data_IF_841592574558
#
_entry.id   IF_841592574558
#
_cell.length_a   1.000
_cell.length_b   1.000
_cell.length_c   1.000
_cell.angle_alpha   90.00
_cell.angle_beta   90.00
_cell.angle_gamma   90.00
#
_symmetry.space_group_name_H-M   'P 1'
#
loop_
_entity.id
_entity.type
_entity.pdbx_description
1 polymer ?
#
# COMPACT_ATOMS: atom_id res chain seq x y z
N UNK A 1 -1.56 -7.91 -17.45
CA UNK A 1 -1.02 -6.44 -17.72
C UNK A 1 -1.12 -5.66 -15.69
N UNK A 2 -0.38 -5.11 -15.44
CA UNK A 2 0.37 -4.36 -14.76
C UNK A 2 -0.06 -2.95 -14.51
N UNK A 3 -0.83 -2.20 -14.27
CA UNK A 3 -0.60 -0.94 -14.15
C UNK A 3 0.06 -0.26 -13.92
N UNK A 4 0.22 1.13 -14.77
CA UNK A 4 1.85 1.85 -14.46
C UNK A 4 2.15 2.78 -13.15
N UNK A 5 0.94 3.11 -12.09
CA UNK A 5 1.16 3.65 -11.29
C UNK A 5 1.49 2.86 -10.37
N UNK A 6 0.83 1.97 -10.27
CA UNK A 6 1.19 0.28 -8.84
C UNK A 6 2.47 0.13 -9.22
N UNK A 7 2.96 -0.24 -10.85
CA UNK A 7 4.39 -0.59 -11.04
C UNK A 7 5.26 0.04 -10.62
N UNK A 8 5.78 1.48 -11.28
CA UNK A 8 6.18 2.84 -10.21
C UNK A 8 6.39 2.74 -8.99
N UNK A 9 5.70 2.48 -8.77
CA UNK A 9 5.49 3.16 -6.33
C UNK A 9 5.83 2.06 -6.38
N UNK A 10 5.62 0.32 -6.46
CA UNK A 10 6.45 -0.83 -6.00
C UNK A 10 7.76 -0.93 -6.61
N UNK A 11 8.33 -0.35 -7.71
CA UNK A 11 9.73 0.06 -7.92
C UNK A 11 10.60 1.01 -6.82
N UNK A 12 9.82 2.14 -6.67
CA UNK A 12 10.21 3.09 -5.74
C UNK A 12 10.55 2.57 -4.67
N UNK A 13 9.24 2.14 -3.85
CA UNK A 13 9.93 1.21 -2.78
C UNK A 13 11.08 0.11 -2.62
N UNK A 14 10.63 -0.60 -3.43
CA UNK A 14 12.31 -1.80 -3.37
C UNK A 14 13.62 -1.10 -3.71
N UNK A 15 13.91 0.13 -4.87
CA UNK A 15 14.92 1.05 -4.41
C UNK A 15 15.20 1.74 -3.51
N UNK A 16 13.95 2.15 -2.31
CA UNK A 16 14.52 3.12 -1.24
C UNK A 16 14.53 1.77 0.13
N UNK A 17 14.11 0.86 -0.14
CA UNK A 17 13.82 0.06 0.93
C UNK A 17 14.73 -1.26 1.34
N UNK A 18 15.26 -1.69 -0.16
CA UNK A 18 15.88 -2.75 -0.30
C UNK A 18 14.72 -4.26 -0.28
N UNK A 19 15.27 -4.97 0.16
CA UNK A 19 14.45 -6.34 0.29
C UNK A 19 12.70 -5.86 0.90
N UNK A 20 12.06 -6.03 0.87
CA UNK A 20 11.06 -5.92 1.42
C UNK A 20 10.00 -6.97 2.04
N UNK A 21 10.96 -8.19 1.98
CA UNK A 21 10.52 -9.36 2.75
C UNK A 21 10.24 -9.54 3.91
N UNK A 22 8.90 -9.54 4.61
CA UNK A 22 8.70 -9.48 5.92
C UNK A 22 7.65 -8.31 6.23
N UNK A 23 8.38 -7.19 6.00
CA UNK A 23 7.97 -5.96 5.97
C UNK A 23 6.03 -5.80 5.99
N UNK A 24 5.70 -5.18 6.63
CA UNK A 24 4.29 -4.77 6.70
C UNK A 24 4.07 -3.49 6.17
N UNK A 25 3.56 -3.57 4.91
CA UNK A 25 2.59 -2.80 4.05
C UNK A 25 1.09 -2.86 4.25
N UNK A 26 0.58 -1.34 4.53
CA UNK A 26 -0.73 -0.96 4.60
C UNK A 26 -1.26 0.08 3.16
N UNK A 27 -2.06 -0.67 2.56
CA UNK A 27 -2.62 0.26 1.38
C UNK A 27 -4.26 0.57 1.87
N UNK A 28 -4.27 1.84 1.90
CA UNK A 28 -4.73 2.37 2.10
C UNK A 28 -5.70 2.82 0.55
N UNK A 29 -6.99 2.01 0.30
CA UNK A 29 -7.74 2.37 -1.18
C UNK A 29 -7.71 0.89 -1.88
N UNK A 30 -8.83 0.51 -2.31
CA UNK A 30 -8.93 -0.27 -3.22
C UNK A 30 -9.70 -0.45 -4.78
N UNK A 31 -8.90 0.55 -5.45
CA UNK A 31 -9.65 0.57 -6.53
C UNK A 31 -8.49 -0.36 -7.69
N UNK A 32 -9.30 -0.31 -8.65
CA UNK A 32 -8.51 -1.53 -9.97
C UNK A 32 -7.75 -0.97 -10.48
N UNK A 33 -7.31 0.49 -10.25
CA UNK A 33 -5.94 0.81 -10.96
C UNK A 33 -5.13 0.94 -10.41
N UNK A 34 -5.45 0.88 -9.14
CA UNK A 34 -4.01 1.56 -7.87
C UNK A 34 -3.96 0.23 -6.81
N UNK A 35 -4.86 0.63 -5.99
CA UNK A 35 -5.11 -0.38 -4.66
C UNK A 35 -4.67 -1.70 -4.82
N UNK A 36 -5.74 -2.51 -5.50
CA UNK A 36 -5.66 -3.72 -5.70
C UNK A 36 -4.25 -4.34 -6.04
N UNK A 37 -4.25 -3.98 -7.53
CA UNK A 37 -2.29 -4.04 -7.94
C UNK A 37 -1.14 -4.17 -7.15
N UNK A 38 -1.18 -2.69 -6.14
CA UNK A 38 -0.18 -2.53 -5.43
C UNK A 38 0.00 -3.69 -4.53
N UNK A 39 -1.37 -3.88 -4.21
CA UNK A 39 -1.13 -4.80 -2.94
C UNK A 39 -0.51 -6.61 -3.32
N UNK A 40 -0.68 -6.58 -4.59
CA UNK A 40 -0.67 -7.95 -5.00
C UNK A 40 0.66 -7.61 -5.44
N UNK A 41 1.54 -6.71 -6.01
CA UNK A 41 3.06 -6.38 -5.96
C UNK A 41 3.62 -6.87 -4.98
N UNK A 42 3.32 -5.61 -3.87
CA UNK A 42 3.88 -6.03 -2.65
C UNK A 42 3.79 -7.65 -1.98
N UNK A 43 2.40 -8.08 -2.12
CA UNK A 43 2.74 -9.88 -1.81
C UNK A 43 3.47 -10.48 -2.57
N UNK A 44 3.84 -10.33 -3.92
CA UNK A 44 4.79 -11.13 -4.36
C UNK A 44 6.20 -10.45 -4.54
N UNK A 45 6.29 -9.62 -3.21
CA UNK A 45 7.84 -9.65 -2.57
C UNK A 45 8.03 -9.82 -1.39
N UNK A 46 7.18 -10.81 -1.06
CA UNK A 46 6.88 -11.33 0.26
C UNK A 46 6.50 -10.25 1.45
N UNK A 47 6.22 -9.28 1.36
CA UNK A 47 5.72 -8.39 2.63
C UNK A 47 4.33 -9.50 2.77
N UNK A 48 4.30 -8.75 4.17
CA UNK A 48 2.81 -8.84 5.03
C UNK A 48 1.97 -7.64 4.49
N UNK A 49 0.73 -7.74 3.65
CA UNK A 49 -0.07 -6.83 3.21
C UNK A 49 -1.84 -6.88 3.64
N UNK A 50 -1.73 -5.60 4.12
CA UNK A 50 -3.10 -5.18 4.79
C UNK A 50 -3.84 -4.57 4.00
N UNK A 51 -4.60 -4.48 3.30
CA UNK A 51 -5.72 -3.72 2.52
C UNK A 51 -6.99 -2.94 3.21
N UNK A 52 -6.94 -1.53 3.37
CA UNK A 52 -7.92 -0.83 3.98
C UNK A 52 -8.41 -0.04 2.68
N UNK A 53 -9.99 0.33 3.50
CA UNK A 53 -11.26 1.00 2.48
C UNK A 53 -11.77 1.31 3.34
N UNK A 54 -12.42 2.40 3.20
CA UNK A 54 -13.80 3.63 3.16
C UNK A 54 -15.17 2.65 4.48
N UNK A 55 -14.73 1.31 4.78
CA UNK A 55 -15.26 0.49 6.23
C UNK A 55 -14.69 0.17 6.61
N UNK A 56 -12.90 0.45 7.08
CA UNK A 56 -12.13 -0.49 7.72
C UNK A 56 -12.32 0.85 8.86
N UNK A 57 -12.63 -0.65 10.32
CA UNK A 57 -12.52 0.41 11.66
C UNK A 57 -11.13 0.39 11.93
N UNK A 58 -10.74 1.70 12.72
CA UNK A 58 -9.88 2.11 13.22
C UNK A 58 -9.00 2.15 12.63
N UNK A 59 -8.87 3.05 11.44
CA UNK A 59 -7.76 2.64 10.11
C UNK A 59 -6.54 3.73 10.59
N UNK A 60 -6.61 4.57 11.66
CA UNK A 60 -5.31 5.11 11.82
C UNK A 60 -4.75 4.20 12.60
N UNK A 61 -5.23 3.56 13.56
CA UNK A 61 -4.22 2.13 14.15
C UNK A 61 -3.59 1.20 13.16
N UNK A 62 -4.40 1.40 12.22
CA UNK A 62 -3.89 0.03 11.26
C UNK A 62 -2.66 1.18 10.45
N UNK A 63 -2.79 2.02 9.97
CA UNK A 63 -1.71 2.95 9.36
C UNK A 63 -0.32 3.24 10.16
N UNK A 64 -0.61 3.20 11.31
CA UNK A 64 0.46 3.32 12.38
C UNK A 64 1.13 1.98 12.67
N UNK A 65 0.74 0.70 12.10
CA UNK A 65 1.18 -0.36 12.23
C UNK A 65 2.63 -0.95 10.71
N UNK A 66 2.17 0.23 9.93
CA UNK A 66 2.72 -0.05 8.63
C UNK A 66 4.29 0.17 8.77
N UNK A 67 5.28 -0.65 8.22
CA UNK A 67 6.57 -0.28 7.79
C UNK A 67 6.89 0.57 6.31
N UNK A 68 5.38 -0.05 5.67
CA UNK A 68 5.25 0.76 3.97
C UNK A 68 3.46 1.26 4.01
N UNK A 69 3.35 2.37 4.03
CA UNK A 69 2.68 2.91 3.95
C UNK A 69 2.02 3.50 2.22
N UNK A 70 0.53 2.57 1.63
CA UNK A 70 0.65 3.21 0.41
C UNK A 70 -1.04 4.29 0.47
N UNK A 71 -1.09 5.26 0.50
CA UNK A 71 -2.33 5.98 0.33
C UNK A 71 -2.63 6.18 -1.02
N UNK A 72 -3.99 5.44 -1.71
CA UNK A 72 -4.51 5.25 -2.69
C UNK A 72 -6.41 5.46 -2.80
N UNK A 73 -6.49 6.89 -1.91
CA UNK A 73 -7.64 6.93 -1.59
C UNK A 73 -8.45 8.14 -2.71
N UNK A 74 -7.70 8.65 -3.65
CA UNK A 74 -7.96 10.17 -4.22
C UNK A 74 -9.37 11.49 -3.33
N UNK A 75 -9.03 11.29 -1.75
CA UNK A 75 -9.17 12.38 -0.96
C UNK A 75 -7.98 13.28 -0.43
N UNK A 76 -7.78 14.22 -0.65
CA UNK A 76 -6.46 15.46 0.04
C UNK A 76 -6.81 14.87 1.51
N UNK A 77 -5.45 14.72 2.09
CA UNK A 77 -5.40 15.01 3.65
C UNK A 77 -5.97 13.88 4.37
N UNK A 78 -6.27 13.11 3.74
CA UNK A 78 -7.09 11.86 4.53
C UNK A 78 -6.15 10.85 5.66
N UNK A 79 -4.76 11.09 4.81
CA UNK A 79 -4.42 10.12 5.61
C UNK A 79 -3.41 11.56 6.34
N UNK A 80 -3.13 11.23 7.67
CA UNK A 80 -2.20 12.42 8.33
C UNK A 80 -1.39 11.73 9.34
N UNK A 81 -0.24 12.56 9.48
CA UNK A 81 1.11 12.46 10.22
C UNK A 81 0.28 12.85 12.01
#
# INVERSE_FOLDING_TARGET
MVPCTPQGSALLIKETLGDLSGLHAVVVGRSNLVGKPIAQLLLRENCTVTVCHSRTKNLKEVCLSADILVAAVGIPELVKG
#
